data_IF_796651970934
#
_entry.id   IF_796651970934
#
_cell.length_a   1.000
_cell.length_b   1.000
_cell.length_c   1.000
_cell.angle_alpha   90.00
_cell.angle_beta   90.00
_cell.angle_gamma   90.00
#
_symmetry.space_group_name_H-M   'P 1'
#
loop_
_entity.id
_entity.type
_entity.pdbx_description
1 polymer ?
#
# COMPACT_ATOMS: atom_id res chain seq x y z
N UNK A 1 9.10 -16.85 0.47
CA UNK A 1 8.13 -15.74 0.38
C UNK A 1 7.78 -15.46 1.61
N UNK A 2 7.49 -14.29 2.31
CA UNK A 2 6.60 -14.12 2.98
C UNK A 2 6.11 -12.57 2.36
N UNK A 3 4.98 -12.79 3.38
CA UNK A 3 3.75 -11.62 2.41
C UNK A 3 2.86 -11.17 3.56
N UNK A 4 3.04 -9.97 3.89
CA UNK A 4 2.19 -9.18 5.39
C UNK A 4 1.63 -8.04 4.55
N UNK A 5 0.62 -7.43 4.84
CA UNK A 5 0.12 -5.94 4.82
C UNK A 5 0.87 -5.14 4.76
N UNK A 6 1.00 -3.74 4.44
CA UNK A 6 1.60 -3.04 5.05
C UNK A 6 0.75 -1.85 6.55
N UNK A 7 -0.73 -1.86 6.06
CA UNK A 7 -1.61 -1.51 7.15
C UNK A 7 -3.07 -2.34 6.77
N UNK A 8 -3.24 -2.74 7.45
CA UNK A 8 -4.78 -3.74 7.46
C UNK A 8 -5.92 -2.69 7.28
N UNK A 9 -6.76 -2.71 5.92
CA UNK A 9 -7.84 -2.24 5.31
C UNK A 9 -8.96 -2.10 6.17
N UNK A 10 -9.69 -2.86 7.26
CA UNK A 10 -10.54 -2.97 7.75
C UNK A 10 -10.74 -2.08 9.40
N UNK A 11 -8.76 -2.49 10.03
CA UNK A 11 -8.70 -2.04 11.38
C UNK A 11 -7.50 -0.82 11.51
N UNK A 12 -7.44 -0.71 10.20
CA UNK A 12 -5.71 0.60 10.31
C UNK A 12 -4.62 0.26 10.52
N UNK A 13 -4.25 -1.08 11.43
CA UNK A 13 -3.25 -1.59 12.34
C UNK A 13 -1.88 -1.46 11.15
N UNK A 14 -0.72 -0.74 11.25
CA UNK A 14 0.25 -0.42 10.97
C UNK A 14 1.42 -1.83 10.95
N UNK A 15 1.43 -2.57 9.95
CA UNK A 15 2.79 -3.80 10.37
C UNK A 15 4.21 -2.92 10.85
N UNK A 16 4.96 -3.65 11.44
CA UNK A 16 6.30 -3.11 11.21
C UNK A 16 7.11 -3.67 10.22
N UNK A 17 6.82 -3.20 9.04
CA UNK A 17 7.30 -3.44 7.56
C UNK A 17 9.31 -3.82 8.00
N UNK A 18 10.07 -2.80 8.48
CA UNK A 18 11.25 -2.51 8.47
C UNK A 18 11.79 -3.93 9.42
N UNK A 19 11.14 -4.70 10.66
CA UNK A 19 11.90 -5.55 11.31
C UNK A 19 11.28 -6.65 10.67
N UNK A 20 10.34 -6.71 10.01
CA UNK A 20 9.48 -7.63 9.12
C UNK A 20 10.67 -7.93 8.01
N UNK A 21 10.94 -7.02 7.45
CA UNK A 21 12.08 -7.04 6.34
C UNK A 21 13.26 -7.76 6.49
N UNK A 22 13.85 -7.05 7.81
CA UNK A 22 15.09 -7.31 8.14
C UNK A 22 15.25 -9.35 8.84
N UNK A 23 14.37 -9.64 9.50
CA UNK A 23 14.14 -10.74 9.66
C UNK A 23 14.37 -11.64 8.77
N UNK A 24 13.50 -11.36 7.55
CA UNK A 24 13.31 -11.69 6.33
C UNK A 24 14.83 -12.19 5.47
N UNK A 25 15.39 -10.92 5.52
CA UNK A 25 16.89 -10.99 4.84
C UNK A 25 17.59 -11.40 5.64
N UNK A 26 17.35 -12.08 6.94
CA UNK A 26 18.63 -12.45 7.52
C UNK A 26 18.40 -14.00 7.54
N UNK A 27 17.23 -14.42 6.68
CA UNK A 27 16.99 -15.94 6.74
C UNK A 27 16.73 -15.93 4.99
N UNK A 28 17.30 -15.26 4.11
CA UNK A 28 17.33 -14.75 2.74
C UNK A 28 16.24 -15.02 2.29
N UNK A 29 14.91 -14.82 2.81
CA UNK A 29 13.69 -15.05 2.46
C UNK A 29 13.03 -13.69 1.70
N UNK A 30 12.69 -13.64 0.12
CA UNK A 30 11.94 -12.23 0.04
C UNK A 30 10.52 -12.09 0.51
N UNK A 31 10.21 -10.31 0.98
CA UNK A 31 9.63 -9.55 1.63
C UNK A 31 8.94 -9.22 0.42
N UNK A 32 7.52 -9.68 0.62
CA UNK A 32 5.82 -9.07 -0.57
C UNK A 32 5.53 -8.36 0.91
N UNK A 33 5.14 -6.56 1.10
CA UNK A 33 4.07 -6.18 1.17
C UNK A 33 3.19 -5.26 0.00
N UNK A 34 1.85 -5.93 1.03
CA UNK A 34 0.34 -5.07 0.41
C UNK A 34 0.40 -3.91 0.99
N UNK A 35 0.24 -2.87 0.23
CA UNK A 35 0.74 -1.21 0.71
C UNK A 35 -0.85 -0.81 0.13
N UNK A 36 -1.76 -1.38 -0.39
CA UNK A 36 -3.30 -0.41 -0.65
C UNK A 36 -3.86 0.25 0.55
N UNK A 37 -3.93 -0.26 1.37
CA UNK A 37 -4.14 0.15 2.70
C UNK A 37 -3.30 1.69 3.40
N UNK A 38 -2.22 1.44 2.85
CA UNK A 38 -1.31 2.75 2.98
C UNK A 38 -0.53 4.04 2.12
N UNK A 39 -1.27 3.44 1.07
CA UNK A 39 -0.46 4.17 -0.04
C UNK A 39 -1.55 5.28 0.04
N UNK A 40 -0.98 6.76 0.04
CA UNK A 40 -1.14 7.95 0.27
C UNK A 40 -1.87 8.04 1.62
N UNK A 41 -1.46 7.41 2.52
CA UNK A 41 -2.15 7.70 3.61
C UNK A 41 -0.62 7.72 4.74
N UNK A 42 0.27 6.96 4.53
CA UNK A 42 1.53 6.62 5.38
C UNK A 42 2.87 6.97 3.99
N UNK A 43 3.84 7.65 4.41
CA UNK A 43 5.20 8.00 3.75
C UNK A 43 5.74 6.50 3.87
N UNK A 44 5.99 5.60 2.48
CA UNK A 44 6.30 4.47 1.85
C UNK A 44 7.63 4.54 1.15
N UNK A 45 8.45 3.71 1.78
CA UNK A 45 9.97 3.89 1.44
C UNK A 45 10.14 2.78 1.20
N UNK A 46 10.52 1.57 -0.14
CA UNK A 46 10.94 0.96 0.03
C UNK A 46 12.29 0.42 -0.09
N UNK A 47 13.13 1.35 0.32
CA UNK A 47 14.19 1.42 0.43
C UNK A 47 15.30 1.49 1.83
N UNK A 48 13.96 2.42 2.54
CA UNK A 48 13.71 2.68 3.87
C UNK A 48 13.73 1.05 4.51
N UNK A 49 12.71 0.64 3.92
CA UNK A 49 11.65 -0.46 5.20
C UNK A 49 12.24 -2.04 4.22
N UNK A 50 13.32 -1.80 3.47
CA UNK A 50 13.46 -3.42 2.66
C UNK A 50 12.70 -4.22 2.08
N UNK A 51 11.80 -3.56 1.42
CA UNK A 51 10.81 -4.12 0.67
C UNK A 51 11.49 -5.21 -0.58
N UNK A 52 11.40 -6.14 -1.02
CA UNK A 52 11.23 -6.87 -1.98
C UNK A 52 10.19 -6.60 -3.04
N UNK A 53 9.46 -6.71 -2.81
CA UNK A 53 7.94 -6.47 -3.43
C UNK A 53 7.16 -6.09 -2.66
N UNK A 54 6.55 -4.74 -3.38
CA UNK A 54 5.36 -3.69 -2.57
C UNK A 54 3.78 -3.82 -3.88
N UNK A 55 2.92 -3.85 -3.30
CA UNK A 55 1.78 -4.26 -4.25
C UNK A 55 1.12 -2.20 -3.90
N UNK A 56 0.54 -1.69 -4.89
CA UNK A 56 -0.10 -0.29 -5.07
C UNK A 56 -1.19 -0.63 -5.88
N UNK A 57 -1.90 -0.05 -5.58
CA UNK A 57 -3.59 -0.19 -6.58
C UNK A 57 -3.94 1.77 -6.97
N UNK A 58 -4.52 1.83 -8.19
CA UNK A 58 -4.77 2.84 -8.86
C UNK A 58 -5.98 3.52 -8.27
N UNK A 59 -6.92 2.57 -7.61
CA UNK A 59 -8.42 3.33 -7.62
C UNK A 59 -8.09 3.84 -5.64
N UNK A 60 -7.18 3.02 -5.28
CA UNK A 60 -7.31 3.60 -3.84
C UNK A 60 -7.01 4.66 -3.56
N UNK A 61 -6.20 5.44 -4.56
CA UNK A 61 -5.53 6.64 -4.14
C UNK A 61 -6.17 7.60 -5.40
N UNK A 62 -7.60 7.30 -5.31
CA UNK A 62 -8.50 8.01 -6.38
C UNK A 62 -7.88 8.35 -8.01
N UNK A 63 -6.86 7.27 -8.36
CA UNK A 63 -6.25 7.25 -10.29
C UNK A 63 -7.55 6.14 -10.59
N UNK A 64 -7.15 5.83 -11.44
CA UNK A 64 -8.58 4.98 -12.85
C UNK A 64 -8.68 3.35 -12.39
N UNK A 65 -9.69 3.04 -12.13
CA UNK A 65 -9.78 1.60 -11.86
C UNK A 65 -9.51 0.56 -13.01
N UNK A 66 -9.11 -0.71 -12.95
CA UNK A 66 -8.57 -1.10 -13.26
C UNK A 66 -7.36 -1.29 -13.36
N UNK A 67 -6.21 -0.67 -13.03
CA UNK A 67 -4.69 -0.75 -12.64
C UNK A 67 -4.13 -0.85 -11.56
N UNK A 68 -3.13 -1.58 -11.52
CA UNK A 68 -2.49 -1.72 -10.11
C UNK A 68 -1.08 -1.80 -10.44
N UNK A 69 -0.15 -1.75 -9.28
CA UNK A 69 1.15 -1.54 -9.52
C UNK A 69 2.14 -2.86 -8.53
N UNK A 70 2.74 -3.63 -9.26
CA UNK A 70 3.87 -4.55 -8.45
C UNK A 70 5.13 -3.66 -8.46
N UNK A 71 5.86 -3.25 -7.34
CA UNK A 71 7.37 -2.97 -7.20
C UNK A 71 7.64 -3.99 -7.14
N UNK A 72 9.56 -4.48 -7.93
CA UNK A 72 9.86 -5.43 -8.24
C UNK A 72 11.35 -5.30 -7.86
N UNK A 73 12.11 -5.29 -6.39
CA UNK A 73 13.51 -5.39 -6.27
C UNK A 73 14.23 -5.95 -7.76
N UNK A 74 15.38 -4.78 -7.53
CA UNK A 74 16.11 -5.82 -8.79
C UNK A 74 16.59 -6.94 -7.80
N UNK A 75 16.71 -7.92 -8.96
CA UNK A 75 17.63 -9.11 -8.94
C UNK A 75 16.55 -10.78 -8.13
N UNK A 76 15.16 -9.89 -7.47
CA UNK A 76 14.30 -10.67 -7.32
C UNK A 76 13.70 -11.37 -9.00
N UNK A 77 13.84 -12.72 -9.12
CA UNK A 77 12.90 -13.34 -10.19
C UNK A 77 11.58 -14.14 -9.61
N UNK A 78 11.15 -13.66 -10.71
CA UNK A 78 9.31 -14.14 -10.47
C UNK A 78 9.10 -14.67 -11.81
N UNK A 79 7.88 -15.61 -11.32
CA UNK A 79 7.10 -16.53 -12.85
C UNK A 79 6.38 -15.65 -13.38
N UNK A 80 6.08 -15.18 -14.47
CA UNK A 80 4.75 -15.01 -14.68
C UNK A 80 3.50 -15.35 -14.77
N UNK A 81 2.37 -14.91 -14.64
CA UNK A 81 1.43 -15.88 -14.01
C UNK A 81 0.88 -15.06 -15.66
N UNK A 82 0.49 -14.28 -16.43
CA UNK A 82 -0.22 -13.94 -17.44
C UNK A 82 1.38 -13.90 -18.72
N UNK A 83 1.49 -14.99 -19.31
CA UNK A 83 2.34 -15.30 -20.75
C UNK A 83 1.59 -14.61 -21.90
N UNK A 84 2.52 -14.36 -22.83
CA UNK A 84 2.17 -13.93 -23.85
C UNK A 84 3.69 -12.95 -24.05
N UNK A 85 3.09 -11.74 -25.30
CA UNK A 85 4.19 -10.60 -26.28
C UNK A 85 5.30 -10.23 -25.43
N UNK A 86 5.34 -10.30 -23.76
CA UNK A 86 6.61 -9.96 -23.38
C UNK A 86 6.67 -8.57 -22.93
N UNK A 87 5.41 -8.15 -22.91
CA UNK A 87 5.37 -6.85 -22.19
C UNK A 87 5.39 -6.83 -20.40
N UNK A 88 5.97 -5.74 -20.28
CA UNK A 88 6.48 -5.28 -18.55
C UNK A 88 7.43 -6.14 -18.36
N UNK A 89 8.74 -6.24 -19.74
CA UNK A 89 9.51 -6.89 -19.28
C UNK A 89 9.51 -8.48 -19.23
N UNK A 90 8.17 -9.22 -19.76
CA UNK A 90 7.92 -10.37 -19.43
C UNK A 90 7.46 -10.80 -18.16
N UNK A 91 7.17 -9.91 -17.20
CA UNK A 91 6.55 -9.78 -16.18
C UNK A 91 4.68 -9.82 -16.24
N UNK A 92 4.52 -9.25 -17.17
CA UNK A 92 3.15 -9.23 -16.84
C UNK A 92 2.45 -9.45 -18.32
N UNK A 93 2.14 -10.22 -19.11
CA UNK A 93 2.19 -10.04 -20.64
C UNK A 93 0.42 -9.24 -20.95
N UNK A 94 0.46 -8.57 -22.45
CA UNK A 94 -1.21 -7.51 -22.44
C UNK A 94 -0.86 -6.71 -22.62
N UNK A 95 -1.24 -6.09 -24.07
CA UNK A 95 -1.12 -4.23 -23.80
C UNK A 95 -1.59 -3.96 -22.79
N UNK A 96 -0.36 -2.67 -22.86
CA UNK A 96 -0.57 -1.85 -21.52
C UNK A 96 -1.18 -0.77 -21.65
N UNK A 97 -2.09 -0.70 -20.58
CA UNK A 97 -3.30 0.29 -20.64
C UNK A 97 -2.52 1.58 -20.16
N UNK A 98 -2.33 2.30 -21.29
CA UNK A 98 -1.27 3.42 -21.41
C UNK A 98 -2.34 4.77 -20.96
N UNK A 99 -3.56 5.00 -20.97
CA UNK A 99 -4.58 5.99 -20.52
C UNK A 99 -4.73 5.91 -18.81
N UNK A 100 -4.69 4.68 -18.41
CA UNK A 100 -4.94 4.32 -16.96
C UNK A 100 -3.50 4.36 -16.72
N UNK A 101 -2.37 4.44 -16.83
CA UNK A 101 -0.86 4.84 -16.45
C UNK A 101 -0.84 5.86 -15.88
N UNK A 102 -1.24 6.71 -17.03
CA UNK A 102 -0.96 8.11 -16.86
C UNK A 102 -2.16 8.78 -15.72
N UNK A 103 -3.33 8.33 -16.15
CA UNK A 103 -4.58 8.91 -15.01
C UNK A 103 -3.76 8.25 -13.43
N UNK A 104 -3.20 7.26 -13.38
CA UNK A 104 -2.65 6.43 -12.31
C UNK A 104 -1.60 7.82 -11.89
N UNK A 105 -0.34 7.96 -12.65
CA UNK A 105 0.44 8.97 -12.42
C UNK A 105 0.12 10.56 -11.85
N UNK A 106 -1.07 10.51 -12.33
CA UNK A 106 -1.69 12.16 -12.25
C UNK A 106 -2.11 12.06 -10.46
N UNK A 107 -2.96 10.90 -10.05
CA UNK A 107 -3.17 10.54 -9.07
C UNK A 107 -2.15 10.29 -7.68
N UNK A 108 -1.16 10.07 -8.15
CA UNK A 108 0.39 9.72 -7.40
C UNK A 108 0.95 11.50 -7.20
N UNK A 109 1.00 12.52 -8.43
CA UNK A 109 1.20 13.71 -8.60
C UNK A 109 0.56 14.49 -7.20
N UNK A 110 -1.06 14.01 -7.54
CA UNK A 110 -1.82 15.32 -6.50
C UNK A 110 -1.57 14.35 -5.36
N UNK A 111 -1.58 13.19 -4.60
CA UNK A 111 -1.26 12.77 -3.55
C UNK A 111 -0.11 13.03 -2.97
N UNK A 112 0.82 13.14 -3.53
CA UNK A 112 2.17 13.65 -3.32
C UNK A 112 2.26 15.21 -2.56
N UNK A 113 1.05 15.93 -3.09
CA UNK A 113 1.20 17.39 -2.45
C UNK A 113 0.26 17.21 -1.43
N UNK A 114 -0.50 16.65 -1.61
CA UNK A 114 -1.78 16.72 -0.73
C UNK A 114 -1.90 16.24 0.62
N UNK A 115 -1.25 14.71 0.56
CA UNK A 115 -0.92 13.89 1.29
C UNK A 115 -0.86 14.11 3.16
N UNK A 116 0.38 14.89 3.01
CA UNK A 116 0.47 15.43 4.60
C UNK A 116 -0.76 16.31 5.48
N UNK A 117 -1.28 17.31 4.47
CA UNK A 117 -2.62 18.21 4.57
C UNK A 117 -3.51 17.03 4.90
N UNK A 118 -3.67 16.36 4.04
CA UNK A 118 -5.06 15.70 4.32
C UNK A 118 -4.81 14.26 4.98
N UNK A 119 -3.48 13.36 5.83
CA UNK A 119 -3.56 13.20 6.66
C UNK A 119 -3.80 13.83 7.66
N UNK A 120 -3.10 14.92 8.19
CA UNK A 120 -3.59 15.74 9.39
C UNK A 120 -4.98 16.12 9.78
N UNK A 121 -6.01 16.40 8.42
CA UNK A 121 -7.17 16.49 8.34
C UNK A 121 -7.99 15.31 8.78
N UNK A 122 -7.90 14.40 8.15
CA UNK A 122 -8.83 13.26 8.26
C UNK A 122 -8.44 12.42 9.95
N UNK A 123 -7.14 12.62 10.21
CA UNK A 123 -6.68 12.52 11.80
C UNK A 123 -7.46 13.08 12.41
N UNK A 124 -7.85 14.13 12.53
CA UNK A 124 -8.76 15.01 13.04
C UNK A 124 -9.97 14.81 13.08
N UNK A 125 -10.94 14.45 12.15
CA UNK A 125 -12.35 13.76 11.55
C UNK A 125 -12.19 12.40 12.27
N UNK A 126 -10.99 11.27 12.08
CA UNK A 126 -11.08 10.42 13.12
C UNK A 126 -11.12 9.86 14.40
N UNK A 127 -9.83 11.00 15.01
CA UNK A 127 -10.39 11.32 16.52
C UNK A 127 -11.08 11.77 17.01
N UNK A 128 -11.62 12.84 16.51
CA UNK A 128 -12.84 13.36 17.14
C UNK A 128 -14.06 11.95 16.69
N UNK A 129 -14.42 11.35 16.02
CA UNK A 129 -15.42 9.87 15.77
C UNK A 129 -14.88 9.31 16.94
N UNK A 130 -13.71 9.15 17.06
CA UNK A 130 -13.20 7.52 17.81
C UNK A 130 -13.25 8.27 19.45
N UNK A 131 -13.85 9.31 19.82
CA UNK A 131 -13.63 10.19 20.50
C UNK A 131 -15.17 9.95 21.07
N UNK A 132 -16.22 10.34 20.22
CA UNK A 132 -17.29 11.06 20.63
C UNK A 132 -18.56 9.44 20.50
N UNK A 133 -18.22 8.82 19.76
CA UNK A 133 -19.29 7.22 19.24
C UNK A 133 -19.55 6.92 20.64
N UNK A 134 -18.42 6.42 21.22
CA UNK A 134 -18.38 5.46 22.20
C UNK A 134 -19.23 6.48 23.72
N UNK A 135 -19.36 7.57 23.78
CA UNK A 135 -20.01 8.37 24.64
C UNK A 135 -21.35 8.12 24.27
N UNK A 136 -21.95 7.56 23.21
CA UNK A 136 -23.19 7.90 22.37
C UNK A 136 -23.69 6.54 22.63
N UNK A 137 -23.09 5.73 21.90
CA UNK A 137 -23.58 4.10 21.88
C UNK A 137 -23.16 3.74 22.94
N UNK A 138 -24.16 2.77 23.80
CA UNK A 138 -23.59 1.68 24.35
C UNK A 138 -22.95 0.58 23.84
N UNK A 139 -22.35 -0.15 24.56
CA UNK A 139 -21.29 -1.32 24.21
C UNK A 139 -20.78 -1.09 22.58
N UNK A 140 -20.19 0.14 22.07
CA UNK A 140 -19.58 0.33 20.92
C UNK A 140 -17.92 0.37 21.46
N UNK A 141 -16.71 0.15 20.60
CA UNK A 141 -15.27 -0.21 20.89
C UNK A 141 -14.57 -0.30 20.04
N UNK A 142 -13.32 0.38 19.71
CA UNK A 142 -12.54 0.67 18.74
C UNK A 142 -11.58 -0.60 18.37
N UNK A 143 -11.58 -1.12 17.80
CA UNK A 143 -10.82 -2.05 17.25
C UNK A 143 -9.72 -1.92 16.71
N UNK A 144 -7.97 -2.42 16.85
CA UNK A 144 -7.27 -2.25 16.52
C UNK A 144 -6.64 -0.50 17.47
N UNK A 145 -5.11 -0.71 17.33
CA UNK A 145 -4.61 0.29 18.05
C UNK A 145 -4.85 2.34 17.82
N UNK A 146 -5.36 2.88 18.25
CA UNK A 146 -6.03 4.37 17.88
C UNK A 146 -4.61 5.13 17.29
N UNK A 147 -3.69 4.03 16.80
CA UNK A 147 -2.37 5.36 16.29
C UNK A 147 -1.23 4.12 15.96
N UNK A 148 -1.40 2.91 15.47
CA UNK A 148 -0.71 2.11 15.09
C UNK A 148 -1.11 0.69 14.75
#
# INVERSE_FOLDING_TARGET
MVSVGYANNEIGTIQPALEISELCREKKIAFHSDAVAAQGLLSLDVGRDRIDLLTLSSNDIYGPKGLGVLYVRKGIRLNPLIIGGGQEKGLRSGSENIPGMVGMKKAVEIMEKEMEEEVERLGKYRDRLIRTIPKIISRCHLNGHPTQ
#
